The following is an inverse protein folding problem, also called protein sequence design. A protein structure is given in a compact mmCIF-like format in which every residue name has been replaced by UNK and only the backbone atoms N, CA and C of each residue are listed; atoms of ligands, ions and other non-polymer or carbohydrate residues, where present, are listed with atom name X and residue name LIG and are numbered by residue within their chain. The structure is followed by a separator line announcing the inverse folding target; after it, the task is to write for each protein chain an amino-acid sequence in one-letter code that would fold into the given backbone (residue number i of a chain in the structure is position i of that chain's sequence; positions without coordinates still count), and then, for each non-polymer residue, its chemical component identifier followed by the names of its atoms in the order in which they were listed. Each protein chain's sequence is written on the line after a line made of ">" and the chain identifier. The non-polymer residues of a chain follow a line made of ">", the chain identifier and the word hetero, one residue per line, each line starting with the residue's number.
data_IF_278991971871
#
_entry.id   IF_278991971871
#
_cell.length_a   1.000
_cell.length_b   1.000
_cell.length_c   1.000
_cell.angle_alpha   90.00
_cell.angle_beta   90.00
_cell.angle_gamma   90.00
#
_symmetry.space_group_name_H-M   'P 1'
#
loop_
_entity.id
_entity.type
_entity.pdbx_description
1 polymer ?
#
# COMPACT_ATOMS: atom_id res chain seq x y z
N UNK A 1 2.90 -19.22 9.70
CA UNK A 1 2.45 -18.52 10.78
C UNK A 1 3.46 -17.37 10.48
N UNK A 2 3.18 -16.63 9.68
CA UNK A 2 3.46 -15.11 9.57
C UNK A 2 4.73 -14.92 10.58
N UNK A 3 5.76 -14.25 10.27
CA UNK A 3 6.70 -13.94 11.31
C UNK A 3 6.17 -12.62 12.03
N UNK A 4 6.79 -12.16 13.14
CA UNK A 4 6.77 -10.81 14.01
C UNK A 4 6.20 -9.55 12.53
N UNK A 5 5.49 -8.56 13.25
CA UNK A 5 5.24 -7.72 12.05
C UNK A 5 7.04 -6.47 12.47
N UNK A 6 6.66 -6.24 11.06
CA UNK A 6 8.12 -4.93 11.08
C UNK A 6 7.31 -3.48 10.73
N UNK A 7 5.75 -3.50 10.42
CA UNK A 7 5.33 -2.66 11.07
C UNK A 7 3.92 -2.91 11.93
N UNK A 8 3.52 -2.47 13.19
CA UNK A 8 2.64 -2.18 13.58
C UNK A 8 1.83 -0.91 13.90
N UNK A 9 0.75 -0.69 14.06
CA UNK A 9 -0.02 0.48 14.66
C UNK A 9 -0.70 0.18 15.70
N UNK A 10 -0.78 0.53 16.85
CA UNK A 10 -1.86 0.35 18.00
C UNK A 10 -2.24 1.39 18.57
N UNK A 11 -3.71 1.11 18.34
CA UNK A 11 -4.52 2.18 19.00
C UNK A 11 -4.34 3.94 18.22
N UNK A 12 -4.38 3.70 16.92
CA UNK A 12 -3.97 4.99 16.00
C UNK A 12 -5.03 5.89 16.15
N UNK A 13 -5.26 7.14 17.01
CA UNK A 13 -6.44 7.93 16.49
C UNK A 13 -5.76 9.02 15.53
N UNK A 14 -6.42 9.83 14.71
CA UNK A 14 -6.31 10.68 14.10
C UNK A 14 -7.95 11.63 13.72
N UNK A 15 -7.51 13.45 14.28
CA UNK A 15 -8.54 14.16 13.92
C UNK A 15 -8.11 15.23 13.45
N UNK A 16 -9.14 15.99 12.76
CA UNK A 16 -8.90 17.06 11.84
C UNK A 16 -10.20 17.99 12.06
N UNK A 17 -9.85 18.93 12.97
CA UNK A 17 -11.05 20.16 13.81
C UNK A 17 -11.67 18.97 14.23
N UNK A 18 -13.06 18.96 13.98
CA UNK A 18 -14.14 18.52 14.52
C UNK A 18 -14.15 17.44 14.11
N UNK A 19 -13.68 16.62 13.09
CA UNK A 19 -13.67 15.37 12.12
C UNK A 19 -12.98 14.62 13.29
N UNK A 20 -13.19 13.17 13.12
CA UNK A 20 -12.40 12.09 13.70
C UNK A 20 -12.34 10.94 12.95
N UNK A 21 -11.13 11.45 12.14
CA UNK A 21 -11.02 10.42 10.88
C UNK A 21 -10.06 9.15 11.17
N UNK A 22 -9.68 9.09 12.50
CA UNK A 22 -9.25 7.54 12.57
C UNK A 22 -9.71 7.21 14.09
N UNK A 23 -10.26 6.33 14.74
CA UNK A 23 -10.02 5.96 16.33
C UNK A 23 -9.77 4.64 16.78
N UNK A 24 -8.30 4.16 17.32
CA UNK A 24 -8.22 2.95 17.83
C UNK A 24 -7.72 2.58 17.04
N UNK A 25 -7.25 2.94 15.55
CA UNK A 25 -6.86 1.83 15.00
C UNK A 25 -5.54 1.10 14.96
N UNK A 26 -5.75 -0.65 14.62
CA UNK A 26 -4.77 -1.59 14.80
C UNK A 26 -4.33 -2.00 13.98
N UNK A 27 -3.04 -2.30 12.92
CA UNK A 27 -2.86 -2.90 11.80
C UNK A 27 -1.56 -3.32 11.72
N UNK A 28 -1.08 -4.62 11.65
CA UNK A 28 0.24 -5.43 11.52
C UNK A 28 0.47 -5.80 10.28
N UNK A 29 1.58 -5.70 9.69
CA UNK A 29 2.45 -6.18 8.82
C UNK A 29 3.45 -6.76 8.73
N UNK A 30 3.59 -8.03 8.31
CA UNK A 30 4.98 -8.45 8.31
C UNK A 30 5.65 -8.23 7.39
N UNK A 31 7.25 -8.95 7.28
CA UNK A 31 8.12 -9.31 6.22
C UNK A 31 7.01 -10.46 5.34
N UNK A 32 6.99 -10.39 4.04
CA UNK A 32 6.70 -11.46 2.77
C UNK A 32 5.18 -11.35 3.58
N UNK A 33 4.58 -10.28 3.63
CA UNK A 33 3.24 -10.64 3.64
C UNK A 33 2.91 -9.25 2.48
N UNK A 34 1.63 -9.73 2.23
CA UNK A 34 0.36 -8.78 1.34
C UNK A 34 -0.73 -8.04 2.47
N UNK A 35 -0.60 -6.78 2.80
CA UNK A 35 -2.16 -6.74 3.81
C UNK A 35 -2.96 -6.14 2.92
N UNK A 36 -3.97 -6.26 2.50
CA UNK A 36 -4.97 -5.04 1.73
C UNK A 36 -6.15 -4.32 2.90
N UNK A 37 -5.62 -2.85 2.88
CA UNK A 37 -6.62 -1.95 3.43
C UNK A 37 -7.64 -1.59 2.69
N UNK A 38 -8.88 -1.73 3.06
CA UNK A 38 -10.25 -2.36 2.14
C UNK A 38 -11.28 -0.83 3.05
N UNK A 39 -11.95 -0.90 2.85
CA UNK A 39 -13.55 0.64 3.00
C UNK A 39 -13.88 1.14 2.57
N UNK A 40 -15.38 1.86 2.56
CA UNK A 40 -15.59 3.06 1.91
C UNK A 40 -15.02 4.32 1.41
N UNK A 41 -15.47 5.11 0.87
CA UNK A 41 -14.57 6.26 0.40
C UNK A 41 -15.31 7.04 2.22
N UNK A 42 -14.02 7.50 2.41
CA UNK A 42 -14.34 8.44 3.88
C UNK A 42 -13.32 7.36 5.16
N UNK A 43 -13.58 6.22 5.14
CA UNK A 43 -13.37 5.48 5.75
C UNK A 43 -12.13 5.58 7.02
N UNK A 44 -11.42 6.02 6.65
CA UNK A 44 -9.73 7.04 7.12
C UNK A 44 -8.67 5.99 6.37
N UNK A 45 -8.89 5.20 4.80
CA UNK A 45 -7.81 4.41 4.68
C UNK A 45 -6.36 5.51 4.17
N UNK A 46 -6.96 6.51 3.69
CA UNK A 46 -5.80 7.54 3.41
C UNK A 46 -5.17 8.17 4.30
N UNK A 47 -6.30 8.40 5.57
CA UNK A 47 -5.37 9.12 6.04
C UNK A 47 -4.80 7.95 7.59
N UNK A 48 -4.62 6.59 6.85
CA UNK A 48 -3.56 5.96 7.64
C UNK A 48 -2.44 5.58 7.20
N UNK A 49 -2.90 5.14 5.90
CA UNK A 49 -1.57 5.66 4.75
C UNK A 49 -0.54 6.80 5.03
N UNK A 50 -1.21 8.22 4.99
CA UNK A 50 -0.63 9.28 5.54
C UNK A 50 0.12 9.44 6.53
N UNK A 51 -0.52 8.70 7.89
CA UNK A 51 0.18 9.04 8.91
C UNK A 51 1.06 7.82 8.76
N UNK A 52 1.21 6.86 8.13
CA UNK A 52 2.26 5.71 8.22
C UNK A 52 3.93 6.48 7.52
N UNK A 53 3.18 7.01 6.15
CA UNK A 53 4.19 7.53 4.96
C UNK A 53 4.98 9.01 6.22
N UNK A 54 4.24 9.26 7.50
CA UNK A 54 5.02 10.58 7.80
C UNK A 54 4.43 11.78 7.27
N UNK A 55 3.00 11.63 6.54
CA UNK A 55 2.37 13.52 6.39
C UNK A 55 1.40 13.84 7.19
N UNK A 56 1.00 12.96 8.26
CA UNK A 56 0.05 13.32 8.85
C UNK A 56 0.80 12.53 10.42
N UNK A 57 0.91 13.49 11.48
CA UNK A 57 1.03 12.66 12.51
C UNK A 57 -0.22 12.24 13.74
N UNK A 58 -0.31 10.58 13.86
CA UNK A 58 -0.90 10.56 14.87
C UNK A 58 -1.06 11.39 16.16
N UNK A 59 -2.62 11.45 16.66
CA UNK A 59 -2.79 12.23 17.60
C UNK A 59 -2.72 11.38 19.18
N UNK A 60 -2.99 10.43 19.02
CA UNK A 60 -2.57 9.16 20.13
C UNK A 60 -2.30 7.84 19.47
N UNK A 61 -1.75 7.00 20.32
CA UNK A 61 -1.52 5.59 19.33
C UNK A 61 0.36 5.34 19.46
N UNK A 62 0.13 4.66 19.07
CA UNK A 62 1.81 4.34 18.77
C UNK A 62 2.53 3.62 17.52
N UNK A 63 3.11 4.00 16.69
CA UNK A 63 3.81 3.10 15.51
C UNK A 63 4.55 2.05 15.81
N UNK A 64 4.73 0.98 15.84
CA UNK A 64 6.27 0.34 16.48
C UNK A 64 6.87 -0.15 15.15
N UNK A 65 7.92 -0.44 15.09
CA UNK A 65 8.73 -0.54 13.86
C UNK A 65 9.88 -1.56 14.04
N UNK A 66 9.49 -2.86 14.11
CA UNK A 66 10.28 -4.32 14.33
C UNK A 66 9.99 -4.50 15.75
N UNK A 67 9.01 -4.24 16.24
CA UNK A 67 8.59 -4.43 17.96
C UNK A 67 9.55 -3.16 18.50
N UNK A 68 9.49 -2.01 18.04
CA UNK A 68 10.25 -0.95 19.02
C UNK A 68 9.15 0.51 18.40
N UNK A 69 8.79 1.19 19.24
CA UNK A 69 8.04 2.05 19.41
C UNK A 69 8.74 3.42 18.24
N UNK A 70 8.31 4.11 17.51
CA UNK A 70 9.16 5.00 16.69
C UNK A 70 7.82 6.10 16.54
N UNK A 71 8.25 7.65 16.29
CA UNK A 71 7.66 8.36 15.89
C UNK A 71 8.27 8.95 14.64
N UNK A 72 7.07 9.34 13.94
CA UNK A 72 7.27 8.95 12.51
C UNK A 72 6.93 11.34 12.12
N UNK A 73 7.85 11.67 12.10
CA UNK A 73 7.25 13.42 12.12
C UNK A 73 6.92 14.39 10.43
N UNK A 74 8.18 13.32 9.42
CA UNK A 74 8.10 13.79 8.55
C UNK A 74 8.24 12.63 7.44
N UNK A 75 7.91 12.79 5.91
CA UNK A 75 8.07 11.63 5.17
C UNK A 75 9.50 10.89 5.21
N UNK A 76 10.42 11.73 5.54
CA UNK A 76 12.00 11.32 5.32
C UNK A 76 12.23 10.70 6.47
N UNK A 77 11.45 10.66 7.64
CA UNK A 77 11.99 9.82 8.41
C UNK A 77 11.14 8.16 8.81
N UNK A 78 9.81 8.05 7.58
CA UNK A 78 9.39 6.99 7.24
C UNK A 78 10.37 6.32 6.22
N UNK A 79 10.53 7.20 5.10
CA UNK A 79 11.95 6.75 4.51
C UNK A 79 13.19 6.31 5.34
N UNK A 80 13.79 6.53 6.15
CA UNK A 80 14.68 6.08 6.90
C UNK A 80 15.02 4.52 7.56
N UNK A 81 12.95 4.69 7.96
CA UNK A 81 12.72 3.25 8.85
C UNK A 81 12.96 2.13 7.74
N UNK A 82 12.68 2.33 6.53
CA UNK A 82 12.36 1.60 5.11
C UNK A 82 10.82 1.36 4.39
N UNK A 83 10.33 2.55 4.84
CA UNK A 83 8.97 2.72 4.36
C UNK A 83 8.76 3.75 2.76
N UNK A 84 8.09 2.82 2.37
CA UNK A 84 8.22 3.47 0.58
C UNK A 84 6.77 3.50 -0.12
N UNK A 85 6.06 4.79 -0.25
CA UNK A 85 4.82 4.67 -0.79
C UNK A 85 4.91 5.42 -2.21
N UNK A 86 3.83 4.56 -2.99
CA UNK A 86 3.58 4.68 -4.38
C UNK A 86 2.04 5.19 -4.16
N UNK A 87 1.58 6.61 -4.15
CA UNK A 87 -0.03 7.13 -4.51
C UNK A 87 -0.37 6.79 -5.99
N UNK A 88 -1.59 6.87 -5.94
CA UNK A 88 -2.50 6.77 -6.82
C UNK A 88 -1.85 8.19 -8.02
N UNK A 89 -1.44 9.24 -7.66
CA UNK A 89 -0.53 10.06 -8.41
C UNK A 89 0.70 9.73 -8.39
N UNK A 90 1.30 9.31 -9.71
CA UNK A 90 2.45 8.29 -9.84
C UNK A 90 3.79 9.15 -9.28
N UNK A 91 3.23 11.14 -9.70
CA UNK A 91 4.01 11.70 -9.30
C UNK A 91 5.73 11.81 -10.29
N UNK A 92 5.26 11.27 -11.64
CA UNK A 92 6.64 10.84 -12.70
C UNK A 92 6.77 12.16 -13.39
N UNK A 93 7.49 12.42 -13.73
CA UNK A 93 8.12 13.80 -14.69
C UNK A 93 7.90 13.08 -15.81
N UNK A 94 7.09 13.63 -16.88
CA UNK A 94 6.90 13.11 -18.41
C UNK A 94 8.05 13.34 -19.56
N UNK A 95 8.55 14.11 -18.90
CA UNK A 95 9.75 14.78 -19.49
C UNK A 95 11.06 14.26 -19.50
N UNK A 96 11.13 13.61 -18.76
CA UNK A 96 12.28 12.59 -17.94
C UNK A 96 12.28 11.21 -18.52
N UNK A 97 13.55 10.63 -18.88
CA UNK A 97 13.29 9.48 -18.96
C UNK A 97 13.17 8.28 -17.74
N UNK A 98 13.01 7.23 -18.04
CA UNK A 98 12.88 6.43 -16.81
C UNK A 98 13.92 6.11 -15.84
N UNK A 99 15.42 6.27 -16.48
CA UNK A 99 16.64 6.61 -15.09
C UNK A 99 16.61 7.82 -14.56
N UNK A 100 16.20 8.60 -15.18
CA UNK A 100 15.99 10.18 -14.39
C UNK A 100 14.50 10.00 -13.51
N UNK A 101 13.29 9.55 -14.28
CA UNK A 101 12.15 9.39 -12.63
C UNK A 101 12.52 8.16 -11.47
N UNK A 102 13.21 7.14 -11.90
CA UNK A 102 13.81 6.28 -10.93
C UNK A 102 14.94 7.29 -9.74
N UNK A 103 15.74 7.85 -10.46
CA UNK A 103 16.81 8.52 -9.30
C UNK A 103 16.34 9.94 -9.03
N UNK A 104 15.49 10.62 -9.35
CA UNK A 104 14.78 11.73 -9.06
C UNK A 104 14.72 12.06 -7.44
N UNK A 105 15.77 13.21 -7.16
CA UNK A 105 16.35 13.40 -5.61
C UNK A 105 17.03 12.29 -5.13
N UNK A 106 17.72 11.59 -5.64
CA UNK A 106 18.27 10.68 -5.50
C UNK A 106 19.29 10.41 -6.27
N UNK A 107 19.79 10.86 -7.12
CA UNK A 107 20.84 10.73 -8.30
C UNK A 107 22.14 10.75 -7.50
N UNK A 108 22.81 9.34 -8.20
CA UNK A 108 24.37 8.72 -8.02
C UNK A 108 25.41 10.30 -8.22
N UNK A 109 26.15 10.13 -7.39
CA UNK A 109 26.82 11.28 -7.58
C UNK A 109 28.65 10.67 -7.83
N UNK A 110 29.07 10.95 -8.27
CA UNK A 110 30.92 10.42 -8.15
C UNK A 110 31.27 11.95 -8.79
N UNK A 111 32.53 12.34 -7.49
CA UNK A 111 32.60 13.51 -7.75
C UNK A 111 32.28 14.89 -7.94
N UNK A 112 31.00 14.87 -7.18
CA UNK A 112 30.25 15.78 -7.56
C UNK A 112 29.41 16.26 -8.77
N UNK A 113 29.63 14.88 -9.97
CA UNK A 113 28.81 14.67 -11.45
C UNK A 113 28.19 14.00 -10.92
N UNK A 114 26.64 13.90 -11.80
CA UNK A 114 25.89 12.87 -12.12
C UNK A 114 26.76 11.38 -12.65
N UNK A 115 26.22 10.24 -11.85
CA UNK A 115 27.14 9.10 -12.66
C UNK A 115 26.12 8.45 -13.25
N UNK A 116 26.04 9.15 -14.32
CA UNK A 116 24.18 8.46 -15.42
C UNK A 116 24.70 6.76 -15.28
N UNK A 117 25.97 6.59 -16.08
CA UNK A 117 26.71 5.30 -16.12
C UNK A 117 25.66 4.45 -15.02
N UNK A 118 26.28 4.74 -13.72
CA UNK A 118 26.10 3.74 -12.75
C UNK A 118 24.33 3.74 -12.45
N UNK A 119 23.11 4.74 -12.80
CA UNK A 119 22.21 4.90 -13.06
C UNK A 119 21.19 4.37 -13.53
N UNK A 120 21.85 4.27 -15.03
CA UNK A 120 21.21 3.64 -15.95
C UNK A 120 21.70 1.76 -15.52
N UNK A 121 22.36 1.34 -15.60
CA UNK A 121 22.78 0.17 -14.50
C UNK A 121 22.30 -0.47 -13.52
N UNK A 122 22.45 0.48 -12.40
CA UNK A 122 20.79 -0.08 -11.17
C UNK A 122 19.41 0.03 -11.69
N UNK A 123 19.48 0.95 -12.77
CA UNK A 123 17.58 0.92 -12.98
C UNK A 123 17.51 -0.68 -14.22
N UNK A 124 18.55 -0.62 -14.86
CA UNK A 124 18.57 -2.14 -15.58
C UNK A 124 18.25 -3.12 -14.90
N UNK A 125 19.65 -3.58 -13.59
CA UNK A 125 19.63 -4.37 -12.80
C UNK A 125 18.02 -4.68 -11.78
N UNK A 126 17.67 -3.27 -11.29
CA UNK A 126 16.26 -3.50 -10.74
C UNK A 126 15.08 -3.95 -11.29
N UNK A 127 15.22 -3.74 -12.59
CA UNK A 127 13.93 -3.77 -13.68
C UNK A 127 14.04 -5.15 -13.94
N UNK A 128 15.10 -5.70 -14.29
CA UNK A 128 15.57 -7.10 -14.56
C UNK A 128 15.17 -8.07 -13.15
N UNK A 129 15.46 -7.60 -12.02
CA UNK A 129 15.07 -8.34 -10.45
C UNK A 129 13.72 -8.26 -10.22
N UNK A 130 12.92 -7.30 -10.88
CA UNK A 130 11.78 -7.57 -10.99
C UNK A 130 10.70 -7.92 -12.06
N UNK A 131 11.68 -8.75 -13.39
CA UNK A 131 10.53 -8.74 -14.24
C UNK A 131 10.35 -8.11 -14.76
N UNK A 132 10.41 -6.43 -15.08
CA UNK A 132 9.73 -5.48 -15.48
C UNK A 132 10.14 -4.93 -16.74
N UNK A 133 9.19 -5.31 -17.58
CA UNK A 133 9.85 -4.98 -19.26
C UNK A 133 9.54 -3.50 -19.63
N UNK A 134 10.19 -2.85 -20.07
CA UNK A 134 10.26 -1.43 -20.98
C UNK A 134 11.20 -1.61 -21.66
N UNK A 135 10.96 -0.99 -23.16
CA UNK A 135 11.45 -1.04 -24.49
C UNK A 135 12.85 -1.12 -24.45
N UNK A 136 13.26 0.44 -23.44
CA UNK A 136 14.18 1.05 -22.86
C UNK A 136 14.12 1.91 -21.60
N UNK A 137 15.08 2.30 -21.08
CA UNK A 137 14.90 2.84 -19.70
C UNK A 137 15.46 4.31 -19.92
N UNK A 138 15.88 4.53 -21.53
CA UNK A 138 16.03 6.19 -22.03
C UNK A 138 15.41 6.48 -22.33
N UNK A 139 13.55 6.08 -22.81
CA UNK A 139 12.52 6.72 -22.96
C UNK A 139 11.92 7.21 -22.23
N UNK A 140 11.49 8.57 -23.09
CA UNK A 140 10.48 9.37 -21.84
C UNK A 140 9.49 8.67 -21.05
N UNK A 141 9.24 8.90 -20.13
CA UNK A 141 7.92 8.26 -19.72
C UNK A 141 6.43 8.64 -20.12
N UNK A 142 6.46 9.72 -21.05
CA UNK A 142 5.29 9.84 -21.90
C UNK A 142 5.02 9.14 -22.93
N UNK A 143 6.50 8.05 -23.51
CA UNK A 143 5.79 7.02 -24.06
C UNK A 143 5.60 5.69 -23.66
N UNK A 144 5.72 5.47 -22.54
CA UNK A 144 4.77 4.21 -21.79
C UNK A 144 3.55 4.25 -21.75
N UNK A 145 2.97 2.93 -21.41
CA UNK A 145 1.94 2.78 -21.15
C UNK A 145 1.35 2.61 -19.63
N UNK A 146 -0.25 3.17 -19.39
CA UNK A 146 -0.28 3.78 -17.85
C UNK A 146 0.55 2.33 -17.15
N UNK A 147 -0.11 1.13 -17.28
CA UNK A 147 0.51 -0.36 -16.42
C UNK A 147 2.15 -0.17 -16.43
N UNK A 148 3.04 -0.10 -17.76
CA UNK A 148 4.09 0.47 -17.36
C UNK A 148 4.50 1.89 -16.67
N UNK A 149 4.18 2.97 -16.64
CA UNK A 149 4.52 4.15 -15.64
C UNK A 149 3.49 4.07 -14.57
N UNK A 150 2.48 2.92 -13.82
CA UNK A 150 2.82 2.07 -12.75
C UNK A 150 3.80 1.38 -12.29
N UNK A 151 4.56 0.49 -12.76
CA UNK A 151 5.61 -0.71 -12.33
C UNK A 151 7.01 0.26 -12.42
N UNK A 152 7.03 1.40 -13.08
CA UNK A 152 8.32 2.19 -12.97
C UNK A 152 7.86 3.15 -11.57
N UNK A 153 7.28 3.83 -11.36
CA UNK A 153 6.64 4.19 -10.10
C UNK A 153 6.65 3.09 -8.64
N UNK A 154 6.25 1.76 -9.08
CA UNK A 154 6.90 1.03 -8.10
C UNK A 154 8.44 0.85 -8.12
N UNK A 155 8.59 0.68 -8.93
CA UNK A 155 10.08 0.49 -9.52
C UNK A 155 11.28 1.40 -8.47
N UNK A 156 10.92 3.25 -8.67
CA UNK A 156 11.25 3.98 -8.15
C UNK A 156 11.46 4.44 -6.87
N UNK A 157 10.18 3.65 -6.12
CA UNK A 157 9.88 3.23 -4.51
C UNK A 157 10.88 2.40 -3.92
N UNK A 158 11.24 1.49 -4.83
CA UNK A 158 12.65 0.20 -4.25
C UNK A 158 13.82 0.67 -4.24
N UNK A 159 13.99 1.74 -4.87
CA UNK A 159 15.18 1.97 -5.04
C UNK A 159 15.72 2.27 -3.76
N UNK A 160 15.07 2.56 -2.94
CA UNK A 160 15.70 2.95 -1.52
C UNK A 160 15.69 1.76 -0.41
N UNK A 161 15.27 0.55 -1.02
CA UNK A 161 15.53 -1.11 -0.56
C UNK A 161 14.62 -0.81 0.61
N UNK A 162 13.54 -0.60 0.65
CA UNK A 162 12.29 -0.66 1.80
C UNK A 162 11.98 -1.82 2.19
N UNK A 163 11.78 -1.78 3.33
CA UNK A 163 10.92 -3.50 4.23
C UNK A 163 9.71 -3.22 3.87
N UNK A 164 8.87 -1.92 3.76
CA UNK A 164 7.26 -1.47 3.62
C UNK A 164 7.30 -1.25 2.44
N UNK A 165 6.08 -1.80 1.77
CA UNK A 165 5.80 -0.41 0.87
C UNK A 165 4.06 -0.35 0.53
N UNK A 166 3.93 0.49 0.34
CA UNK A 166 2.04 0.89 0.91
C UNK A 166 2.04 1.30 -0.86
N UNK A 167 0.97 0.81 -1.65
CA UNK A 167 0.83 0.85 -2.68
C UNK A 167 -0.99 1.57 -2.67
N UNK A 168 -1.18 2.76 -3.08
CA UNK A 168 -2.67 3.55 -2.85
C UNK A 168 -3.27 3.21 -4.52
N UNK A 169 -4.35 2.49 -4.00
CA UNK A 169 -5.08 2.56 -5.71
C UNK A 169 -3.98 1.83 -7.19
N UNK A 170 -2.97 0.65 -6.70
CA UNK A 170 -2.42 0.89 -7.72
C UNK A 170 -2.42 0.25 -9.34
N UNK A 171 -4.18 -0.11 -9.55
CA UNK A 171 -4.66 -0.91 -10.45
C UNK A 171 -5.67 0.44 -10.94
N UNK A 172 -5.86 1.43 -10.28
CA UNK A 172 -7.03 1.92 -11.22
C UNK A 172 -6.68 2.70 -12.32
N UNK A 173 -7.49 2.62 -12.85
CA UNK A 173 -7.77 3.18 -14.31
C UNK A 173 -6.57 2.13 -15.56
N UNK A 174 -6.28 1.15 -14.94
CA UNK A 174 -5.83 -0.11 -15.95
C UNK A 174 -6.66 -0.91 -16.59
N UNK A 175 -6.21 -1.54 -17.94
CA UNK A 175 -6.81 -2.70 -17.92
C UNK A 175 -6.42 -3.65 -17.75
N UNK A 176 -7.19 -4.46 -18.02
CA UNK A 176 -6.95 -5.88 -17.64
C UNK A 176 -5.22 -6.66 -17.64
N UNK A 177 -5.04 -6.27 -18.84
CA UNK A 177 -3.65 -7.05 -18.81
C UNK A 177 -2.49 -6.13 -17.77
N UNK A 178 -2.72 -5.18 -17.92
CA UNK A 178 -1.91 -4.21 -17.29
C UNK A 178 -1.96 -4.21 -15.68
N UNK A 179 -3.31 -4.57 -15.16
CA UNK A 179 -3.37 -4.88 -13.71
C UNK A 179 -2.99 -6.36 -13.55
N UNK A 180 -3.19 -7.21 -14.31
CA UNK A 180 -2.55 -8.67 -14.19
C UNK A 180 -0.63 -8.46 -14.05
N UNK A 181 -0.22 -7.40 -14.70
CA UNK A 181 1.30 -7.19 -14.15
C UNK A 181 1.41 -6.35 -13.09
N UNK A 182 0.41 -5.44 -13.15
CA UNK A 182 0.73 -4.62 -11.49
C UNK A 182 0.82 -5.74 -10.38
N UNK A 183 -0.33 -6.79 -10.05
CA UNK A 183 -0.49 -7.83 -9.02
C UNK A 183 0.39 -8.92 -9.74
N UNK A 184 0.71 -9.38 -10.31
CA UNK A 184 2.33 -10.32 -10.08
C UNK A 184 3.20 -9.40 -9.59
N UNK A 185 3.29 -7.94 -9.99
CA UNK A 185 4.45 -7.79 -9.13
C UNK A 185 4.51 -7.39 -7.59
N UNK A 186 3.36 -7.40 -7.05
CA UNK A 186 2.68 -7.49 -5.65
C UNK A 186 3.41 -8.31 -5.07
N UNK A 187 2.89 -9.77 -6.21
CA UNK A 187 3.61 -10.95 -5.47
C UNK A 187 4.96 -10.88 -5.53
N UNK A 188 5.55 -10.21 -6.50
CA UNK A 188 7.08 -10.51 -6.61
C UNK A 188 7.80 -9.84 -5.15
N UNK A 189 7.17 -8.54 -4.86
CA UNK A 189 7.59 -7.74 -3.82
C UNK A 189 7.50 -8.40 -2.67
N UNK A 190 6.30 -9.79 -2.33
CA UNK A 190 6.09 -10.64 -0.80
C UNK A 190 6.95 -11.57 -0.92
N UNK A 191 7.28 -11.66 -2.02
CA UNK A 191 8.34 -13.19 -2.36
C UNK A 191 9.52 -12.97 -2.22
N UNK A 192 10.12 -11.67 -2.14
CA UNK A 192 11.15 -11.06 -1.96
C UNK A 192 11.17 -10.31 -0.37
N UNK A 193 10.40 -10.85 -0.10
CA UNK A 193 10.04 -10.56 2.20
C UNK A 193 9.82 -9.43 2.26
N UNK A 194 9.62 -8.17 1.55
CA UNK A 194 9.15 -6.96 1.15
C UNK A 194 7.17 -7.36 2.05
N UNK A 195 6.94 -6.31 3.64
CA UNK A 195 5.60 -6.06 3.56
C UNK A 195 5.07 -5.80 2.41
N UNK A 196 3.75 -5.72 1.96
CA UNK A 196 2.87 -4.75 1.61
C UNK A 196 1.47 -4.15 1.80
N UNK A 197 1.44 -2.89 1.77
CA UNK A 197 0.48 -2.19 2.03
C UNK A 197 -0.42 -2.18 1.28
N UNK A 198 -1.65 -3.08 0.22
CA UNK A 198 -2.30 -2.68 -0.14
C UNK A 198 -3.62 -2.18 -0.16
N UNK A 199 -3.66 -0.99 -0.95
CA UNK A 199 -5.34 -0.12 -1.00
C UNK A 199 -5.35 -0.45 -2.21
N UNK A 200 -7.13 -1.01 -2.02
CA UNK A 200 -8.22 -1.08 -3.84
C UNK A 200 -9.34 -0.85 -2.58
N UNK A 201 -10.10 -0.89 -3.40
CA UNK A 201 -11.76 -1.03 -3.71
C UNK A 201 -12.09 -2.09 -4.72
N UNK A 202 -11.38 -2.58 -5.53
CA UNK A 202 -11.26 -3.88 -6.38
C UNK A 202 -11.09 -5.04 -5.54
N UNK A 203 -12.22 -5.55 -5.04
CA UNK A 203 -12.36 -7.01 -4.27
C UNK A 203 -11.34 -8.30 -5.46
N UNK A 204 -11.78 -7.79 -6.29
CA UNK A 204 -10.86 -9.62 -7.14
C UNK A 204 -9.44 -8.76 -7.16
N UNK A 205 -9.33 -7.99 -6.96
CA UNK A 205 -7.70 -7.61 -6.51
C UNK A 205 -6.91 -7.87 -5.64
N UNK A 206 -7.60 -7.70 -4.65
CA UNK A 206 -8.02 -8.09 -2.97
C UNK A 206 -7.77 -9.46 -3.00
N UNK A 207 -8.62 -10.50 -3.54
CA UNK A 207 -8.72 -11.40 -3.23
C UNK A 207 -7.45 -12.52 -3.99
N UNK A 208 -6.85 -11.59 -5.09
CA UNK A 208 -5.83 -12.87 -5.93
C UNK A 208 -4.91 -12.28 -5.25
N UNK A 209 -4.17 -11.52 -4.25
CA UNK A 209 -2.69 -11.10 -4.20
C UNK A 209 -2.39 -10.57 -2.34
N UNK A 210 -3.59 -10.74 -1.89
CA UNK A 210 -3.41 -10.30 -0.29
C UNK A 210 -3.27 -11.65 -0.02
N UNK A 211 -2.94 -11.79 1.47
CA UNK A 211 -2.68 -12.75 2.63
C UNK A 211 -3.98 -12.87 3.59
N UNK A 212 -4.08 -11.39 3.74
CA UNK A 212 -4.90 -10.51 5.23
C UNK A 212 -5.45 -9.31 4.01
N UNK A 213 -6.76 -9.29 4.80
CA UNK A 213 -7.94 -7.80 4.59
C UNK A 213 -8.08 -7.18 5.94
N UNK A 214 -7.43 -6.22 5.52
CA UNK A 214 -7.75 -5.03 7.12
C UNK A 214 -8.95 -4.41 6.81
N UNK A 215 -10.18 -4.55 7.26
CA UNK A 215 -11.39 -3.47 6.71
C UNK A 215 -11.71 -2.36 7.74
N UNK A 216 -11.32 -1.22 7.22
CA UNK A 216 -11.87 -0.07 7.74
C UNK A 216 -13.41 0.65 7.76
N UNK A 217 -13.70 0.81 8.45
CA UNK A 217 -15.09 1.69 8.39
C UNK A 217 -15.65 2.77 9.20
N UNK A 218 -15.97 4.04 9.02
CA UNK A 218 -15.97 5.06 10.05
C UNK A 218 -14.72 4.88 10.55
N UNK A 219 -13.38 5.41 10.31
CA UNK A 219 -12.54 5.68 11.30
C UNK A 219 -11.75 4.35 12.21
N UNK A 220 -12.43 3.11 11.93
CA UNK A 220 -12.15 2.08 13.25
C UNK A 220 -11.96 0.66 12.22
N UNK A 221 -11.23 -0.15 12.95
CA UNK A 221 -11.18 -1.41 12.33
C UNK A 221 -12.92 -2.14 12.34
N UNK A 222 -13.23 -2.87 11.32
CA UNK A 222 -14.28 -3.58 10.87
C UNK A 222 -14.08 -4.99 10.54
N UNK A 223 -12.62 -5.42 10.86
CA UNK A 223 -12.60 -7.20 10.92
C UNK A 223 -11.39 -6.87 10.06
N UNK A 224 -10.66 -7.92 10.49
CA UNK A 224 -9.49 -8.61 9.76
C UNK A 224 -9.78 -10.00 9.05
N UNK A 225 -9.33 -10.34 8.17
CA UNK A 225 -9.91 -11.00 7.25
C UNK A 225 -8.49 -12.03 6.78
N UNK A 226 -8.70 -13.29 7.23
CA UNK A 226 -7.39 -14.47 6.07
C UNK A 226 -7.94 -14.70 5.45
N UNK A 227 -7.46 -14.28 4.05
CA UNK A 227 -8.03 -14.37 2.54
C UNK A 227 -8.35 -15.59 2.15
N UNK A 228 -7.93 -16.89 3.02
CA UNK A 228 -7.79 -18.31 2.83
C UNK A 228 -8.99 -19.11 3.49
N UNK A 229 -9.64 -18.29 4.03
CA UNK A 229 -10.59 -18.82 5.01
C UNK A 229 -11.88 -17.49 5.05
N UNK A 230 -11.85 -16.63 4.43
CA UNK A 230 -12.95 -15.76 4.26
C UNK A 230 -13.32 -16.01 2.51
N UNK A 231 -14.48 -15.10 2.17
CA UNK A 231 -14.80 -14.69 0.93
C UNK A 231 -14.87 -13.54 0.70
N UNK A 232 -15.02 -12.88 -0.82
CA UNK A 232 -15.74 -11.46 -1.14
C UNK A 232 -16.94 -10.85 -0.09
N UNK A 233 -17.97 -11.73 -0.18
CA UNK A 233 -19.08 -11.21 0.38
C UNK A 233 -19.14 -11.00 1.75
N UNK A 234 -18.08 -11.57 2.66
CA UNK A 234 -18.35 -11.36 4.18
C UNK A 234 -17.42 -10.17 4.11
N UNK A 235 -15.98 -9.59 3.55
CA UNK A 235 -15.64 -8.60 3.41
C UNK A 235 -16.22 -7.56 2.98
N UNK A 236 -17.31 -7.28 1.89
CA UNK A 236 -18.13 -6.60 1.50
C UNK A 236 -18.99 -6.16 2.58
N UNK A 237 -19.40 -6.99 3.67
CA UNK A 237 -20.54 -7.11 4.48
C UNK A 237 -19.63 -5.92 5.22
N UNK A 238 -18.64 -6.38 5.95
CA UNK A 238 -17.82 -5.52 6.91
C UNK A 238 -17.62 -4.52 6.51
N UNK A 239 -17.37 -3.88 5.06
CA UNK A 239 -17.09 -2.77 4.20
C UNK A 239 -18.52 -1.73 4.98
N UNK A 240 -19.95 -2.15 4.16
CA UNK A 240 -20.99 -1.84 4.26
C UNK A 240 -21.52 -1.77 5.37
N UNK A 241 -20.90 -2.68 6.12
CA UNK A 241 -21.78 -3.11 7.78
C UNK A 241 -23.10 -3.50 7.89
N UNK A 242 -23.47 -3.72 6.60
CA UNK A 242 -24.55 -5.10 6.03
C UNK A 242 -25.05 -5.89 6.99
N UNK A 243 -24.04 -6.53 8.31
CA UNK A 243 -24.80 -7.07 9.43
C UNK A 243 -25.10 -6.30 10.11
N UNK A 244 -24.81 -5.16 10.34
CA UNK A 244 -25.45 -3.96 11.37
C UNK A 244 -26.45 -3.44 10.71
N UNK A 245 -27.27 -3.35 10.02
CA UNK A 245 -28.46 -2.41 9.79
C UNK A 245 -29.57 -3.23 10.09
N UNK A 246 -30.19 -2.28 10.88
CA UNK A 246 -32.19 -2.46 11.30
C UNK A 246 -32.94 -3.61 10.71
N UNK A 247 -32.51 -4.08 9.09
CA UNK A 247 -33.23 -5.40 8.37
C UNK A 247 -32.39 -6.81 8.71
N UNK A 248 -31.36 -6.35 8.65
CA UNK A 248 -30.05 -7.68 9.33
C UNK A 248 -30.71 -8.21 10.97
N UNK A 249 -30.44 -6.90 11.59
CA UNK A 249 -30.88 -7.34 13.25
C UNK A 249 -32.31 -7.40 13.30
N UNK A 250 -33.95 -7.18 12.40
CA UNK A 250 -35.06 -7.43 12.27
C UNK A 250 -34.68 -9.13 12.06
N UNK A 251 -34.01 -9.74 11.27
CA UNK A 251 -34.37 -11.14 10.24
C UNK A 251 -33.68 -11.95 11.65
N UNK A 252 -32.52 -12.06 12.25
CA UNK A 252 -31.71 -12.20 13.47
C UNK A 252 -32.96 -12.71 14.23
N UNK A 253 -33.43 -11.50 14.94
CA UNK A 253 -34.66 -11.60 15.76
C UNK A 253 -35.87 -12.37 15.33
N UNK A 254 -36.12 -12.84 14.30
CA UNK A 254 -37.54 -13.46 13.76
C UNK A 254 -36.82 -14.94 13.25
N UNK A 255 -35.61 -15.32 13.94
CA UNK A 255 -34.94 -16.81 13.71
C UNK A 255 -35.00 -17.61 14.83
N UNK A 256 -34.56 -16.87 16.29
CA UNK A 256 -34.81 -16.82 17.28
C UNK A 256 -36.03 -17.27 18.42
N UNK A 257 -37.13 -16.69 17.72
CA UNK A 257 -38.38 -16.56 18.08
C UNK A 257 -39.24 -17.93 17.24
N UNK A 258 -38.63 -18.69 16.86
CA UNK A 258 -39.59 -20.22 16.24
C UNK A 258 -38.46 -20.85 16.61
N UNK A 259 -38.39 -20.95 17.92
CA UNK A 259 -37.88 -22.58 18.58
C UNK A 259 -38.71 -22.71 19.46
#
# INVERSE_FOLDING_TARGET
>A
MAGPPVLALRSVSKRFGAVQALTEVELDVAAGEVVALVGDNGAGKSTLVKAIAGVNQPDEGVIEWEGRPVVIHRPQDAQHLGVATVYQDLALCDNLDVVGNLFLGRELRRFGVLNEVGMERRSRELLDTLSIRIPSVRIPIASLSGGQRQVVAIARALIGEPKIVILDEPTAALGVEQTAQVLDLVERLRDRGLGVILVSHNMADVMAVSDRVAVLRLGRNNGVFDVRYTNQQEIISAITGATDNAVTRRQSRGQEGVS
#
